data_IF_434316268932
#
_entry.id   IF_434316268932
#
_cell.length_a   1.000
_cell.length_b   1.000
_cell.length_c   1.000
_cell.angle_alpha   90.00
_cell.angle_beta   90.00
_cell.angle_gamma   90.00
#
_symmetry.space_group_name_H-M   'P 1'
#
loop_
_entity.id
_entity.type
_entity.pdbx_description
1 polymer ?
#
# COMPACT_ATOMS: atom_id res chain seq x y z
N UNK A 1 5.37 5.07 14.91
CA UNK A 1 5.40 4.00 13.65
C UNK A 1 6.48 3.57 13.03
N UNK A 2 7.69 4.55 13.08
CA UNK A 2 8.59 3.84 12.02
C UNK A 2 9.20 2.83 12.27
N UNK A 3 9.35 2.42 13.53
CA UNK A 3 9.82 0.90 14.52
C UNK A 3 8.58 -0.06 14.03
N UNK A 4 7.44 0.11 14.51
CA UNK A 4 6.52 -0.90 14.24
C UNK A 4 6.39 -1.42 12.62
N UNK A 5 6.62 -0.79 11.83
CA UNK A 5 6.84 -0.70 10.78
C UNK A 5 7.35 -2.14 10.38
N UNK A 6 8.85 -1.90 10.87
CA UNK A 6 9.74 -2.95 10.34
C UNK A 6 9.49 -4.47 10.69
N UNK A 7 10.03 -5.10 10.09
CA UNK A 7 9.65 -6.73 9.64
C UNK A 7 8.82 -6.98 8.65
N UNK A 8 8.20 -8.32 8.42
CA UNK A 8 7.66 -8.61 6.62
C UNK A 8 6.05 -9.12 7.50
N UNK A 9 5.81 -8.59 6.34
CA UNK A 9 4.06 -7.81 6.13
C UNK A 9 3.53 -9.23 5.23
N UNK A 10 2.83 -10.23 5.40
CA UNK A 10 2.04 -10.58 4.24
C UNK A 10 0.35 -10.46 4.03
N UNK A 11 -0.23 -10.02 2.70
CA UNK A 11 -1.13 -9.68 2.26
C UNK A 11 -2.46 -10.39 3.16
N UNK A 12 -2.90 -9.97 3.31
CA UNK A 12 -4.34 -10.63 3.91
C UNK A 12 -5.49 -10.62 2.84
N UNK A 13 -5.74 -8.86 2.57
CA UNK A 13 -6.94 -8.46 1.93
C UNK A 13 -6.77 -7.92 0.89
N UNK A 14 -6.62 -7.52 -0.15
CA UNK A 14 -6.59 -6.78 -1.55
C UNK A 14 -8.00 -6.70 -2.22
N UNK A 15 -8.15 -5.63 -2.39
CA UNK A 15 -9.32 -4.63 -2.71
C UNK A 15 -9.16 -3.62 -3.61
N UNK A 16 -9.46 -3.62 -4.79
CA UNK A 16 -9.59 -2.35 -6.13
C UNK A 16 -11.10 -2.21 -5.69
N UNK A 17 -11.57 -0.58 -5.56
CA UNK A 17 -12.95 0.06 -5.42
C UNK A 17 -13.12 0.72 -6.13
N UNK A 18 -14.05 1.44 -6.87
CA UNK A 18 -14.37 2.22 -7.61
C UNK A 18 -15.75 3.48 -7.38
N UNK A 19 -15.61 4.26 -7.84
CA UNK A 19 -17.18 4.78 -8.21
C UNK A 19 -17.42 4.92 -9.42
N UNK A 20 -18.73 4.21 -9.45
CA UNK A 20 -19.60 3.97 -10.74
C UNK A 20 -20.55 5.42 -11.29
N UNK A 21 -21.28 5.29 -12.50
CA UNK A 21 -21.38 6.02 -13.12
C UNK A 21 -22.60 7.16 -12.28
N UNK A 22 -23.44 6.21 -11.36
CA UNK A 22 -24.64 5.96 -10.62
C UNK A 22 -23.90 7.16 -8.98
N UNK A 23 -22.75 7.16 -9.09
CA UNK A 23 -21.82 7.61 -7.69
C UNK A 23 -22.24 6.48 -6.79
N UNK A 24 -22.14 5.61 -6.78
CA UNK A 24 -22.12 4.41 -6.20
C UNK A 24 -20.42 3.75 -6.00
N UNK A 25 -19.93 3.09 -4.85
CA UNK A 25 -18.55 2.84 -4.34
C UNK A 25 -19.20 0.86 -5.22
N UNK A 26 -18.58 0.62 -5.93
CA UNK A 26 -17.77 -1.13 -6.05
C UNK A 26 -16.76 -1.26 -6.21
N UNK A 27 -17.12 -2.73 -5.55
CA UNK A 27 -15.12 -3.67 -5.42
C UNK A 27 -15.18 -3.87 -7.09
N UNK A 28 -14.51 -3.92 -7.36
CA UNK A 28 -13.73 -4.17 -9.16
C UNK A 28 -13.03 -5.18 -9.50
N UNK A 29 -12.12 -5.44 -8.30
CA UNK A 29 -11.26 -6.89 -7.96
C UNK A 29 -10.80 -7.27 -6.55
N UNK A 30 -10.34 -8.07 -6.16
CA UNK A 30 -9.73 -8.72 -5.21
C UNK A 30 -8.10 -9.67 -5.77
N UNK A 31 -7.37 -8.91 -4.50
CA UNK A 31 -6.20 -9.85 -4.67
C UNK A 31 -5.87 -11.19 -3.41
N UNK A 32 -5.68 -12.19 -3.80
CA UNK A 32 -5.53 -13.25 -3.54
C UNK A 32 -5.41 -13.30 -1.76
N UNK A 33 -5.58 -14.04 -0.90
CA UNK A 33 -4.38 -13.77 0.45
C UNK A 33 -2.99 -14.72 0.30
N UNK A 34 -2.20 -13.84 1.15
CA UNK A 34 -0.92 -14.46 0.33
C UNK A 34 -0.38 -14.06 -0.85
N UNK A 35 -0.81 -13.57 -1.24
CA UNK A 35 -0.51 -12.94 -2.89
C UNK A 35 1.04 -12.66 -3.07
N UNK A 36 1.14 -11.01 -1.98
CA UNK A 36 1.71 -10.27 -1.73
C UNK A 36 2.30 -10.24 -0.63
N UNK A 37 3.89 -9.38 -0.30
CA UNK A 37 4.69 -8.93 1.06
C UNK A 37 5.36 -7.92 0.72
N UNK A 38 5.35 -7.65 2.13
CA UNK A 38 6.68 -6.27 2.06
C UNK A 38 7.71 -6.76 3.43
N UNK A 39 8.62 -6.35 3.15
CA UNK A 39 9.61 -6.83 3.85
C UNK A 39 10.73 -5.21 4.48
N UNK A 40 9.88 -4.09 5.33
CA UNK A 40 10.93 -2.98 6.24
C UNK A 40 11.96 -3.33 7.27
N UNK A 41 12.77 -2.58 6.61
CA UNK A 41 14.28 -2.70 6.98
C UNK A 41 14.53 -1.35 8.13
N UNK A 42 14.86 -2.01 8.64
CA UNK A 42 15.94 -0.09 9.39
C UNK A 42 16.69 0.97 8.99
N UNK A 43 17.47 0.62 7.87
CA UNK A 43 18.15 1.24 7.16
C UNK A 43 16.99 2.42 5.86
N UNK A 44 15.76 2.37 6.28
CA UNK A 44 14.95 2.76 5.55
C UNK A 44 14.41 1.98 3.96
N UNK A 45 15.28 0.87 3.89
CA UNK A 45 14.84 -0.23 2.82
C UNK A 45 14.12 -0.91 2.79
N UNK A 46 13.33 -1.41 1.98
CA UNK A 46 12.36 -2.49 1.42
C UNK A 46 11.96 -3.32 0.55
N UNK A 47 11.59 -4.64 0.49
CA UNK A 47 11.18 -5.73 -0.43
C UNK A 47 10.26 -6.10 -0.65
N UNK A 48 9.57 -5.49 -1.97
CA UNK A 48 8.17 -6.27 -2.04
C UNK A 48 8.31 -7.76 -2.90
N UNK A 49 7.23 -8.67 -2.34
CA UNK A 49 7.31 -9.97 -2.85
C UNK A 49 6.11 -10.03 -3.61
N UNK A 50 6.11 -10.61 -5.16
CA UNK A 50 5.11 -11.25 -5.94
C UNK A 50 5.27 -12.97 -4.90
N UNK A 51 4.05 -13.04 -4.39
CA UNK A 51 4.13 -14.74 -4.03
C UNK A 51 3.10 -15.73 -4.86
N UNK A 52 2.94 -15.23 -6.40
CA UNK A 52 1.79 -15.73 -7.11
C UNK A 52 2.57 -16.82 -7.92
N UNK A 53 3.95 -16.16 -7.89
CA UNK A 53 4.38 -17.50 -9.08
C UNK A 53 5.96 -17.25 -8.67
N UNK A 54 6.94 -16.95 -9.79
CA UNK A 54 8.52 -17.09 -9.45
C UNK A 54 8.90 -15.62 -10.37
N UNK A 55 8.22 -14.43 -9.62
CA UNK A 55 8.12 -13.12 -10.16
C UNK A 55 9.22 -12.61 -9.01
N UNK A 56 10.10 -11.69 -9.20
CA UNK A 56 11.09 -11.11 -8.93
C UNK A 56 10.95 -10.66 -7.49
N UNK A 57 11.62 -10.94 -6.86
CA UNK A 57 11.51 -9.32 -5.27
C UNK A 57 11.90 -8.31 -6.30
N UNK A 58 11.12 -7.34 -5.43
CA UNK A 58 11.13 -5.49 -5.72
C UNK A 58 12.12 -5.01 -4.80
N UNK A 59 12.97 -4.19 -4.80
CA UNK A 59 13.67 -3.71 -3.70
C UNK A 59 13.37 -2.04 -3.83
N UNK A 60 13.06 -1.46 -2.68
CA UNK A 60 12.37 0.13 -2.81
C UNK A 60 13.07 0.49 -1.49
N UNK A 61 13.07 1.78 -1.51
CA UNK A 61 13.16 3.15 -0.44
C UNK A 61 11.99 3.16 0.01
N UNK A 62 11.67 3.53 0.99
CA UNK A 62 10.87 3.80 2.03
C UNK A 62 10.21 5.35 3.01
N UNK A 63 9.97 5.99 3.15
CA UNK A 63 9.47 7.14 3.86
C UNK A 63 8.38 7.08 4.52
N UNK A 64 7.89 7.48 5.69
CA UNK A 64 6.61 8.04 6.79
C UNK A 64 7.25 9.19 6.77
N UNK A 65 5.46 9.58 6.15
CA UNK A 65 5.23 11.24 6.59
C UNK A 65 4.00 11.68 7.21
N UNK A 66 3.62 12.78 7.67
CA UNK A 66 2.37 13.16 8.49
C UNK A 66 2.01 12.04 9.57
N UNK A 67 2.81 11.41 10.79
CA UNK A 67 2.23 10.77 11.40
C UNK A 67 1.56 10.70 12.49
N UNK A 68 0.07 10.50 13.00
CA UNK A 68 -0.55 11.02 13.65
C UNK A 68 -0.67 9.40 14.89
N UNK A 69 -1.27 9.86 15.99
CA UNK A 69 -1.48 8.78 16.95
C UNK A 69 -3.16 8.96 17.39
N UNK A 70 -3.95 8.07 17.37
CA UNK A 70 -5.10 8.20 17.95
C UNK A 70 -6.08 6.67 18.58
N UNK A 71 -6.21 6.25 20.04
CA UNK A 71 -7.00 5.52 20.42
C UNK A 71 -5.92 4.20 20.28
N UNK A 72 -4.45 4.36 20.20
CA UNK A 72 -4.03 2.89 19.47
C UNK A 72 -4.09 2.70 18.15
N UNK A 73 -4.49 3.35 17.26
CA UNK A 73 -4.01 3.44 15.46
C UNK A 73 -3.10 4.72 15.42
N UNK A 74 -1.84 4.33 14.28
CA UNK A 74 -1.07 4.67 14.12
C UNK A 74 -1.28 5.07 12.51
N UNK A 75 -1.87 6.61 11.98
CA UNK A 75 -1.81 7.06 10.69
C UNK A 75 -0.88 7.73 10.25
N UNK A 76 -0.77 7.68 8.55
CA UNK A 76 0.15 9.04 7.92
C UNK A 76 -0.02 8.48 6.42
N UNK A 77 1.03 8.65 5.93
CA UNK A 77 1.50 8.47 4.68
C UNK A 77 2.69 7.63 4.69
N UNK A 78 2.81 6.62 4.15
CA UNK A 78 3.82 5.58 3.30
C UNK A 78 3.91 5.84 2.28
N UNK A 79 5.25 6.39 1.36
CA UNK A 79 5.86 6.49 0.11
C UNK A 79 6.84 5.24 0.10
N UNK A 80 7.05 4.36 -1.10
CA UNK A 80 7.57 3.25 -1.59
C UNK A 80 8.47 4.43 -2.79
N UNK A 81 9.41 3.93 -3.39
CA UNK A 81 10.45 4.11 -4.40
C UNK A 81 11.32 3.79 -4.36
N UNK A 82 11.48 3.41 -6.05
CA UNK A 82 12.45 2.90 -6.58
C UNK A 82 13.45 3.23 -7.81
N UNK A 83 14.00 3.14 -8.76
CA UNK A 83 13.89 3.31 -10.50
C UNK A 83 13.03 2.95 -11.46
N UNK A 84 12.28 2.15 -11.17
CA UNK A 84 10.74 2.28 -11.77
C UNK A 84 9.53 2.79 -11.13
N UNK A 85 10.01 3.39 -10.17
CA UNK A 85 9.08 4.09 -9.54
C UNK A 85 9.03 5.48 -10.48
N UNK A 86 10.42 5.97 -10.31
CA UNK A 86 11.06 7.20 -10.87
C UNK A 86 10.47 7.34 -12.21
N UNK A 87 10.75 6.36 -12.65
CA UNK A 87 10.83 6.21 -14.22
C UNK A 87 9.09 6.15 -14.88
N UNK A 88 8.09 6.26 -14.00
CA UNK A 88 6.91 6.34 -14.28
C UNK A 88 6.00 7.11 -13.18
N UNK A 89 6.69 7.93 -12.80
CA UNK A 89 6.60 9.64 -12.30
C UNK A 89 5.01 9.89 -13.30
N UNK A 90 3.99 10.41 -12.45
CA UNK A 90 2.89 10.35 -12.82
C UNK A 90 1.76 9.53 -13.33
N UNK A 91 2.52 8.36 -13.48
CA UNK A 91 1.48 7.24 -13.59
C UNK A 91 0.68 6.77 -12.91
N UNK A 92 -0.32 5.85 -12.90
CA UNK A 92 -1.78 5.49 -11.80
C UNK A 92 -1.35 4.97 -10.99
N UNK A 93 -1.90 5.55 -9.60
CA UNK A 93 -1.36 5.83 -8.04
C UNK A 93 0.21 6.73 -8.01
N UNK A 94 1.16 6.82 -8.75
CA UNK A 94 2.62 6.98 -9.10
C UNK A 94 2.61 8.61 -8.95
N UNK A 95 3.04 8.98 -7.89
CA UNK A 95 2.57 10.69 -7.60
C UNK A 95 3.84 11.20 -8.51
N UNK A 96 3.71 12.49 -9.41
CA UNK A 96 4.73 13.34 -10.24
C UNK A 96 6.13 13.32 -9.67
N UNK A 97 5.95 12.88 -7.97
CA UNK A 97 7.44 12.83 -7.70
C UNK A 97 8.31 11.31 -7.71
N UNK A 98 7.76 10.66 -8.35
CA UNK A 98 8.02 9.32 -9.02
C UNK A 98 7.74 8.10 -7.72
N UNK A 99 6.92 8.93 -6.57
CA UNK A 99 6.74 7.61 -4.97
C UNK A 99 5.25 7.25 -5.52
N UNK A 100 5.52 6.08 -5.57
CA UNK A 100 4.36 5.45 -4.94
C UNK A 100 3.58 5.87 -3.48
N UNK A 101 2.66 6.32 -3.29
CA UNK A 101 2.39 6.63 -1.98
C UNK A 101 1.31 6.38 -1.41
N UNK A 102 0.64 5.94 0.19
CA UNK A 102 -0.55 5.29 0.65
C UNK A 102 -0.83 6.08 1.62
N UNK A 103 -2.02 6.63 1.91
CA UNK A 103 -2.76 6.10 3.45
C UNK A 103 -2.24 5.29 3.94
N UNK A 104 -1.90 5.29 5.05
CA UNK A 104 -0.98 4.06 5.95
C UNK A 104 -1.83 4.17 7.49
N UNK A 105 -2.67 3.15 7.94
CA UNK A 105 -3.24 3.07 9.46
C UNK A 105 -2.56 1.32 9.90
N UNK A 106 -1.67 1.69 11.09
CA UNK A 106 -1.44 0.79 11.80
C UNK A 106 -2.02 0.39 13.28
N UNK A 107 -2.68 -0.94 13.21
CA UNK A 107 -3.22 -1.29 14.36
C UNK A 107 -2.74 -2.15 15.92
N UNK A 108 -2.61 -1.86 16.65
CA UNK A 108 -1.69 -2.87 17.52
C UNK A 108 -2.21 -4.19 17.55
N UNK A 109 -2.85 -4.92 16.97
CA UNK A 109 -3.53 -5.67 16.93
C UNK A 109 -2.90 -7.49 17.77
N UNK A 110 -3.29 -8.24 17.75
CA UNK A 110 -2.20 -9.73 17.95
C UNK A 110 -3.12 -10.41 16.35
N UNK A 111 -2.23 -10.75 15.98
CA UNK A 111 -1.13 -10.34 15.29
C UNK A 111 -1.62 -8.53 14.81
N UNK A 112 -0.06 -8.01 14.07
CA UNK A 112 -0.51 -6.58 14.17
C UNK A 112 -0.72 -6.31 12.83
N UNK A 113 -1.70 -5.31 12.40
CA UNK A 113 -2.52 -5.11 11.10
C UNK A 113 -1.75 -3.92 10.57
N UNK A 114 -1.64 -3.56 9.06
CA UNK A 114 -0.87 -2.18 7.99
C UNK A 114 -2.56 -2.36 7.47
N UNK A 115 -3.01 -1.33 7.12
CA UNK A 115 -3.93 -0.67 6.25
C UNK A 115 -3.33 0.46 5.23
N UNK A 116 -3.32 -0.33 4.11
CA UNK A 116 -2.47 0.28 2.84
C UNK A 116 -3.55 0.96 1.48
N UNK A 117 -3.96 2.17 1.72
CA UNK A 117 -5.17 2.82 0.83
C UNK A 117 -3.99 3.72 -0.43
N UNK A 118 -4.31 3.35 -1.52
CA UNK A 118 -3.54 4.30 -2.39
C UNK A 118 -4.37 5.69 -2.78
N UNK A 119 -3.68 6.93 -3.56
CA UNK A 119 -4.27 7.83 -3.62
C UNK A 119 -6.10 7.32 -5.16
N UNK A 120 -7.03 7.71 -4.53
CA UNK A 120 -7.89 8.01 -5.36
C UNK A 120 -7.36 8.90 -6.65
N UNK A 121 -7.63 7.81 -7.83
CA UNK A 121 -7.58 8.66 -9.08
C UNK A 121 -9.22 8.03 -10.02
N UNK A 122 -9.25 9.40 -11.12
CA UNK A 122 -9.82 9.94 -12.33
C UNK A 122 -9.99 8.49 -13.08
N UNK A 123 -10.43 7.98 -13.73
CA UNK A 123 -10.42 7.01 -14.14
C UNK A 123 -11.84 6.69 -15.17
N UNK A 124 -11.80 6.66 -16.62
CA UNK A 124 -12.81 5.97 -17.36
C UNK A 124 -13.46 4.45 -17.57
N UNK A 125 -14.26 3.34 -17.49
CA UNK A 125 -15.63 4.19 -17.02
C UNK A 125 -16.07 5.19 -15.84
N UNK A 126 -15.52 5.04 -15.07
CA UNK A 126 -15.82 4.92 -13.37
C UNK A 126 -15.65 6.65 -13.54
N UNK A 127 -15.85 6.84 -11.81
CA UNK A 127 -15.37 8.51 -11.57
C UNK A 127 -14.25 8.50 -11.10
N UNK A 128 -13.84 7.56 -10.36
CA UNK A 128 -12.67 7.26 -9.96
C UNK A 128 -12.08 5.44 -9.51
N UNK A 129 -11.10 5.61 -9.18
CA UNK A 129 -10.61 4.28 -8.76
C UNK A 129 -9.42 4.19 -7.49
N UNK A 130 -9.70 3.37 -6.49
CA UNK A 130 -8.68 3.38 -5.51
C UNK A 130 -8.36 1.55 -5.39
N UNK A 131 -7.31 1.37 -4.61
CA UNK A 131 -6.80 0.03 -3.97
C UNK A 131 -6.40 0.31 -2.37
N UNK A 132 -7.33 -0.75 -1.62
CA UNK A 132 -6.73 -0.97 -0.89
C UNK A 132 -6.30 -2.45 -0.14
N UNK A 133 -4.91 -2.46 1.08
CA UNK A 133 -4.39 -3.55 1.24
C UNK A 133 -4.65 -4.12 2.65
N UNK A 134 -4.66 -4.71 2.82
CA UNK A 134 -4.40 -5.14 4.60
C UNK A 134 -3.58 -6.31 4.74
N UNK A 135 -1.91 -5.86 5.21
CA UNK A 135 -1.31 -6.67 5.81
C UNK A 135 -1.59 -7.53 6.84
N UNK A 136 -1.07 -8.22 7.45
CA UNK A 136 -0.49 -9.26 8.94
C UNK A 136 1.03 -9.08 9.56
N UNK A 137 1.32 -8.86 9.57
CA UNK A 137 2.85 -9.40 10.54
C UNK A 137 2.84 -10.66 10.53
N UNK A 138 4.17 -11.00 10.00
CA UNK A 138 4.63 -12.21 10.34
C UNK A 138 5.84 -12.49 11.72
#
# INVERSE_FOLDING_TARGET
MKKKLLGYWILSRGESYAINSAGEEILTATLKPGASAYAFREDGTATGYDLTGNFPEEDFNWELSKVESHDGVYSGKLSVFNDKTKANAGQLFIGADGKLSYSIAYFDNTPPELVLETIHVPVYPHKEIWVEYKYVKK
#
